data_IF_352996360473
#
_entry.id   IF_352996360473
#
_cell.length_a   1.000
_cell.length_b   1.000
_cell.length_c   1.000
_cell.angle_alpha   90.00
_cell.angle_beta   90.00
_cell.angle_gamma   90.00
#
_symmetry.space_group_name_H-M   'P 1'
#
loop_
_entity.id
_entity.type
_entity.pdbx_description
1 polymer ?
#
# COMPACT_ATOMS: atom_id res chain seq x y z
N UNK A 1 16.29 29.86 5.23
CA UNK A 1 17.10 30.11 4.11
C UNK A 1 16.46 28.80 3.14
N UNK A 2 16.05 27.46 3.14
CA UNK A 2 15.34 26.68 2.72
C UNK A 2 14.00 27.00 2.44
N UNK A 3 13.08 28.14 2.17
CA UNK A 3 12.13 28.69 1.75
C UNK A 3 11.74 29.43 0.81
N UNK A 4 13.55 30.03 0.49
CA UNK A 4 12.94 30.75 -0.44
C UNK A 4 13.67 30.42 -1.94
N UNK A 5 13.96 29.07 -2.19
CA UNK A 5 14.18 28.22 -3.61
C UNK A 5 12.84 28.01 -4.52
N UNK A 6 11.89 28.17 -4.00
CA UNK A 6 10.53 27.43 -4.14
C UNK A 6 9.91 28.46 -4.98
N UNK A 7 10.04 29.59 -5.53
CA UNK A 7 9.43 30.75 -6.35
C UNK A 7 9.71 30.77 -7.93
N UNK A 8 10.20 29.46 -8.42
CA UNK A 8 10.00 29.71 -9.69
C UNK A 8 9.50 28.52 -9.83
N UNK A 9 8.42 29.00 -11.27
CA UNK A 9 7.08 27.74 -11.45
C UNK A 9 7.24 26.36 -11.92
N UNK A 10 8.35 26.37 -12.24
CA UNK A 10 8.74 24.93 -12.65
C UNK A 10 9.57 23.48 -12.17
N UNK A 11 9.25 23.36 -10.64
CA UNK A 11 9.59 22.26 -10.10
C UNK A 11 8.42 21.22 -9.85
N UNK A 12 7.44 21.62 -10.19
CA UNK A 12 5.96 20.78 -9.86
C UNK A 12 5.79 19.34 -9.78
N UNK A 13 6.04 18.55 -10.78
CA UNK A 13 5.78 17.11 -10.81
C UNK A 13 6.30 16.08 -9.29
N UNK A 14 6.92 16.31 -8.49
CA UNK A 14 7.43 15.16 -7.33
C UNK A 14 7.10 15.99 -6.03
N UNK A 15 7.09 17.23 -6.06
CA UNK A 15 6.88 18.00 -4.70
C UNK A 15 4.96 18.27 -4.36
N UNK A 16 4.06 18.10 -5.77
CA UNK A 16 3.47 18.77 -5.49
C UNK A 16 1.77 17.79 -4.73
N UNK A 17 2.42 16.52 -5.22
CA UNK A 17 1.48 15.38 -4.48
C UNK A 17 2.06 15.24 -3.39
N UNK A 18 3.07 15.92 -2.34
CA UNK A 18 3.10 15.55 -1.05
C UNK A 18 2.38 15.97 0.18
N UNK A 19 1.92 16.93 -0.07
CA UNK A 19 0.65 17.67 0.61
C UNK A 19 -0.59 16.76 1.24
N UNK A 20 -0.96 16.41 -0.73
CA UNK A 20 -1.82 15.43 -0.91
C UNK A 20 -1.74 14.03 -0.65
N UNK A 21 -0.37 13.33 -0.16
CA UNK A 21 0.11 12.34 0.75
C UNK A 21 0.07 12.26 2.00
N UNK A 22 0.65 13.11 2.35
CA UNK A 22 0.77 14.00 4.24
C UNK A 22 -1.15 13.94 4.22
N UNK A 23 -1.64 14.32 3.88
CA UNK A 23 -2.84 14.79 3.77
C UNK A 23 -4.30 12.58 3.91
N UNK A 24 -3.80 12.24 3.03
CA UNK A 24 -3.61 10.99 2.53
C UNK A 24 -3.76 10.15 3.52
N UNK A 25 -2.26 10.03 3.86
CA UNK A 25 -1.82 9.11 5.39
C UNK A 25 -2.23 9.56 6.37
N UNK A 26 -2.40 10.52 6.65
CA UNK A 26 -2.84 10.96 8.72
C UNK A 26 -4.75 11.00 8.07
N UNK A 27 -5.18 10.77 7.14
CA UNK A 27 -6.78 11.12 7.32
C UNK A 27 -7.43 9.65 6.70
N UNK A 28 -6.94 8.92 6.07
CA UNK A 28 -7.89 7.86 5.29
C UNK A 28 -7.01 6.12 5.56
N UNK A 29 -5.54 6.59 6.52
CA UNK A 29 -4.66 5.47 6.43
C UNK A 29 -4.97 4.56 7.80
N UNK A 30 -5.18 3.46 7.92
CA UNK A 30 -5.01 2.90 9.41
C UNK A 30 -3.97 3.01 9.88
N UNK A 31 -3.90 3.37 11.50
CA UNK A 31 -3.00 3.27 12.35
C UNK A 31 -2.19 2.46 12.41
N UNK A 32 -2.12 0.90 12.01
CA UNK A 32 -1.97 0.02 11.97
C UNK A 32 -0.97 -0.29 10.83
N UNK A 33 -1.22 0.60 9.51
CA UNK A 33 -0.70 1.23 8.07
C UNK A 33 0.61 2.26 8.41
N UNK A 34 1.79 1.99 8.55
CA UNK A 34 3.07 2.85 8.79
C UNK A 34 2.83 3.13 7.37
N UNK A 35 3.88 4.46 7.04
CA UNK A 35 4.47 4.89 5.72
C UNK A 35 5.75 5.40 5.90
N UNK A 36 6.31 4.98 4.89
CA UNK A 36 7.75 5.41 4.65
C UNK A 36 6.94 7.02 3.85
N UNK A 37 7.34 7.77 4.41
CA UNK A 37 6.78 9.18 3.95
C UNK A 37 8.30 9.25 3.18
N UNK A 38 7.39 10.33 1.70
CA UNK A 38 8.34 10.91 1.14
C UNK A 38 8.24 12.41 1.36
N UNK A 39 9.17 12.65 1.89
CA UNK A 39 9.41 13.51 2.77
C UNK A 39 9.90 14.71 1.98
N UNK A 40 10.52 14.43 1.00
CA UNK A 40 10.91 15.69 -0.64
C UNK A 40 11.27 14.66 -1.55
N UNK A 41 11.31 15.73 -2.59
CA UNK A 41 11.81 15.19 -3.67
C UNK A 41 12.19 16.59 -4.80
N UNK A 42 13.04 16.08 -5.53
CA UNK A 42 13.60 17.01 -6.69
C UNK A 42 13.08 16.00 -8.24
N UNK A 43 13.27 17.32 -9.10
CA UNK A 43 12.44 16.81 -10.29
C UNK A 43 13.75 17.79 -11.40
N UNK A 44 14.01 17.18 -12.72
CA UNK A 44 14.28 18.38 -13.67
C UNK A 44 13.19 19.12 -13.74
N UNK A 45 13.79 20.66 -14.40
CA UNK A 45 13.19 21.50 -14.83
C UNK A 45 12.75 22.12 -16.18
N UNK A 46 12.45 21.11 -16.90
CA UNK A 46 11.90 20.65 -18.39
C UNK A 46 10.31 20.97 -18.00
N UNK A 47 9.67 21.50 -19.20
CA UNK A 47 8.48 21.71 -19.11
C UNK A 47 7.46 20.45 -19.41
N UNK A 48 8.14 19.46 -20.25
CA UNK A 48 7.73 18.49 -20.55
C UNK A 48 8.12 16.73 -19.53
N UNK A 49 6.59 16.81 -18.68
CA UNK A 49 6.77 16.26 -18.04
C UNK A 49 7.88 14.79 -18.11
N UNK A 50 7.51 13.95 -19.28
CA UNK A 50 8.26 13.20 -19.25
C UNK A 50 10.15 13.12 -19.71
N UNK A 51 10.21 14.27 -20.41
CA UNK A 51 11.67 14.81 -20.39
C UNK A 51 11.97 15.23 -18.40
N UNK A 52 11.04 15.29 -17.93
CA UNK A 52 11.70 15.98 -16.71
C UNK A 52 11.77 15.11 -15.89
N UNK A 53 11.28 13.84 -15.59
CA UNK A 53 11.83 12.52 -14.84
C UNK A 53 12.59 11.64 -14.95
N UNK A 54 13.02 11.97 -15.78
CA UNK A 54 14.19 10.99 -16.04
C UNK A 54 15.84 11.69 -15.35
N UNK A 55 15.70 12.66 -14.48
CA UNK A 55 16.68 13.36 -13.76
C UNK A 55 15.46 13.72 -12.38
N UNK A 56 15.38 12.69 -11.52
CA UNK A 56 14.39 12.70 -10.52
C UNK A 56 15.26 12.13 -9.12
N UNK A 57 14.99 12.25 -7.76
CA UNK A 57 15.44 11.95 -6.78
C UNK A 57 13.99 12.17 -5.73
N UNK A 58 13.93 11.48 -5.06
CA UNK A 58 12.92 11.34 -3.74
C UNK A 58 13.35 10.47 -2.60
N UNK A 59 13.82 11.83 -1.51
CA UNK A 59 13.91 11.44 -0.06
C UNK A 59 12.83 10.34 0.75
N UNK A 60 12.77 9.52 1.14
CA UNK A 60 11.79 8.81 2.37
C UNK A 60 12.35 8.89 3.45
N UNK A 61 11.28 8.61 4.46
CA UNK A 61 11.72 8.48 5.71
C UNK A 61 12.36 6.95 6.18
N UNK A 62 13.00 6.60 6.83
CA UNK A 62 13.37 5.72 7.48
C UNK A 62 12.19 5.45 8.83
N UNK A 63 11.75 4.31 8.90
CA UNK A 63 11.47 3.96 9.67
C UNK A 63 11.82 2.55 10.78
N UNK A 64 13.31 2.98 10.67
CA UNK A 64 14.14 1.44 11.52
C UNK A 64 14.03 1.62 12.83
N UNK A 65 14.47 3.33 12.71
CA UNK A 65 14.44 3.67 14.41
C UNK A 65 12.73 3.67 15.55
N UNK A 66 12.24 3.78 14.77
CA UNK A 66 10.73 3.68 15.31
C UNK A 66 10.33 1.84 15.31
N UNK A 67 10.32 1.49 14.22
CA UNK A 67 10.92 -0.13 14.90
C UNK A 67 11.46 -0.76 16.32
N UNK A 68 12.51 -0.41 15.87
CA UNK A 68 13.40 -0.74 17.26
C UNK A 68 12.90 -0.49 18.36
N UNK A 69 12.44 1.12 18.74
CA UNK A 69 11.93 1.41 20.39
C UNK A 69 10.41 0.66 20.22
N UNK A 70 9.65 -0.29 19.29
CA UNK A 70 8.76 -0.67 18.81
C UNK A 70 8.57 -2.58 19.35
N UNK A 71 10.47 -2.48 19.67
CA UNK A 71 10.59 -4.31 19.58
C UNK A 71 10.50 -4.94 18.07
N UNK A 72 10.25 -4.18 16.96
CA UNK A 72 9.81 -4.55 15.80
C UNK A 72 10.59 -5.43 14.82
N UNK A 73 10.71 -5.86 13.62
CA UNK A 73 11.50 -6.00 12.50
C UNK A 73 10.56 -5.77 11.41
N UNK A 74 10.96 -4.82 10.33
CA UNK A 74 10.79 -4.52 9.22
C UNK A 74 11.24 -5.24 7.95
N UNK A 75 10.19 -6.58 7.45
CA UNK A 75 10.61 -7.09 6.48
C UNK A 75 9.90 -6.69 5.23
N UNK A 76 10.11 -7.16 4.01
CA UNK A 76 9.96 -6.74 3.10
C UNK A 76 8.84 -8.22 2.51
N UNK A 77 7.88 -7.69 2.02
CA UNK A 77 6.48 -9.13 2.07
C UNK A 77 7.14 -10.57 0.47
N UNK A 78 8.15 -9.83 -0.02
CA UNK A 78 8.71 -10.12 -0.97
C UNK A 78 9.56 -11.27 -0.68
N UNK A 79 10.47 -10.49 0.39
CA UNK A 79 11.72 -11.45 0.74
C UNK A 79 11.12 -12.67 1.54
N UNK A 80 9.88 -12.23 2.58
CA UNK A 80 8.98 -13.84 3.38
C UNK A 80 8.92 -14.84 2.69
N UNK A 81 8.89 -14.81 0.84
CA UNK A 81 8.40 -15.79 -0.07
C UNK A 81 9.83 -16.36 -0.56
N UNK A 82 11.21 -16.02 -0.33
CA UNK A 82 11.88 -16.63 -0.89
C UNK A 82 12.38 -17.92 0.31
N UNK A 83 13.00 -18.52 -0.28
CA UNK A 83 13.48 -20.22 0.07
C UNK A 83 15.09 -19.58 0.26
N UNK A 84 15.49 -20.41 1.52
CA UNK A 84 16.97 -20.01 1.63
C UNK A 84 17.69 -21.09 0.82
N UNK A 85 18.73 -21.31 0.35
CA UNK A 85 19.85 -22.00 -0.10
C UNK A 85 19.66 -23.34 0.62
N UNK A 86 19.37 -24.31 0.18
CA UNK A 86 19.10 -25.71 0.40
C UNK A 86 17.54 -26.32 1.28
N UNK A 87 16.70 -25.57 1.43
CA UNK A 87 16.08 -25.56 1.73
C UNK A 87 14.68 -25.18 1.28
N UNK A 88 13.79 -26.34 0.99
CA UNK A 88 12.30 -26.20 -0.23
C UNK A 88 11.72 -25.41 1.00
N UNK A 89 11.96 -24.65 2.21
CA UNK A 89 10.82 -24.13 2.75
C UNK A 89 11.01 -22.32 2.85
N UNK A 90 10.21 -21.46 2.47
CA UNK A 90 10.12 -20.10 2.42
C UNK A 90 10.71 -19.71 3.40
N UNK A 91 10.95 -18.62 3.21
CA UNK A 91 11.10 -17.97 4.88
C UNK A 91 9.66 -17.79 5.68
N UNK A 92 9.46 -17.58 5.28
CA UNK A 92 7.44 -17.46 6.00
C UNK A 92 7.61 -18.48 6.84
N UNK A 93 7.43 -19.63 5.62
CA UNK A 93 7.44 -20.90 6.96
C UNK A 93 8.46 -21.24 7.87
N UNK A 94 9.44 -20.82 7.88
CA UNK A 94 10.71 -20.98 8.59
C UNK A 94 10.38 -19.87 10.09
N UNK A 95 10.36 -18.61 9.36
CA UNK A 95 9.69 -17.91 10.78
C UNK A 95 8.73 -18.03 11.21
N UNK A 96 7.48 -17.89 11.24
CA UNK A 96 6.50 -18.17 11.20
C UNK A 96 5.82 -20.02 12.20
N UNK A 97 6.73 -20.24 12.07
CA UNK A 97 6.11 -21.75 11.56
C UNK A 97 5.28 -22.72 11.42
N UNK A 98 5.21 -22.26 9.93
CA UNK A 98 3.81 -22.77 9.06
C UNK A 98 3.77 -24.01 8.78
N UNK A 99 4.34 -25.17 9.88
CA UNK A 99 4.33 -26.43 9.62
C UNK A 99 3.51 -27.47 8.92
N UNK A 100 1.95 -26.68 8.63
CA UNK A 100 1.16 -27.32 8.72
C UNK A 100 0.08 -26.87 7.33
N UNK A 101 -0.71 -27.53 7.32
CA UNK A 101 -1.76 -26.42 5.98
C UNK A 101 -2.93 -25.62 6.52
N UNK A 102 -3.28 -25.41 8.18
CA UNK A 102 -3.85 -25.13 8.70
C UNK A 102 -3.47 -23.53 9.17
N UNK A 103 -2.72 -23.79 9.87
CA UNK A 103 -1.53 -22.60 9.93
C UNK A 103 -1.00 -22.19 8.79
N UNK A 104 -0.45 -22.24 7.55
CA UNK A 104 -0.79 -21.81 6.24
C UNK A 104 -1.56 -21.29 5.47
N UNK A 105 -3.02 -21.10 6.19
CA UNK A 105 -4.24 -21.15 5.86
C UNK A 105 -4.57 -19.48 6.47
N UNK A 106 -4.05 -20.15 8.03
CA UNK A 106 -4.98 -19.04 9.09
C UNK A 106 -3.74 -17.31 9.23
N UNK A 107 -2.90 -17.88 8.37
CA UNK A 107 -1.60 -16.92 7.96
C UNK A 107 -1.82 -16.16 7.17
N UNK A 108 -1.20 -14.35 7.29
CA UNK A 108 -1.58 -13.57 6.47
C UNK A 108 -3.04 -12.73 6.17
N UNK A 109 -3.60 -13.37 5.48
CA UNK A 109 -4.54 -12.83 4.59
C UNK A 109 -5.25 -12.13 5.33
N UNK A 110 -5.49 -12.62 6.35
CA UNK A 110 -6.84 -11.51 6.69
C UNK A 110 -6.18 -10.24 7.27
N UNK A 111 -5.14 -10.45 7.90
CA UNK A 111 -4.30 -8.80 8.24
C UNK A 111 -4.25 -8.19 7.31
N UNK A 112 -3.77 -8.70 6.29
CA UNK A 112 -3.02 -8.12 4.80
C UNK A 112 -4.26 -6.96 4.38
N UNK A 113 -5.50 -7.67 3.91
CA UNK A 113 -6.91 -6.88 4.00
C UNK A 113 -7.42 -5.99 4.81
N UNK A 114 -7.36 -6.35 5.88
CA UNK A 114 -8.05 -5.35 6.76
C UNK A 114 -7.27 -4.12 6.37
N UNK A 115 -5.83 -3.85 6.71
CA UNK A 115 -4.75 -3.08 6.03
C UNK A 115 -5.08 -1.72 5.08
N UNK A 116 -5.27 -2.93 4.42
CA UNK A 116 -5.54 -2.06 2.85
C UNK A 116 -5.96 -2.31 1.73
N UNK A 117 -7.48 -2.73 2.31
CA UNK A 117 -8.80 -2.39 1.66
C UNK A 117 -9.25 -1.59 1.90
N UNK A 118 -9.35 -0.53 3.42
CA UNK A 118 -10.29 0.08 3.62
C UNK A 118 -10.27 1.63 2.89
N UNK A 119 -8.87 1.74 2.56
CA UNK A 119 -8.57 3.38 2.32
C UNK A 119 -9.65 3.41 0.27
N UNK A 120 -9.55 2.17 -0.21
CA UNK A 120 -9.50 2.00 -1.43
C UNK A 120 -11.16 1.87 -1.29
N UNK A 121 -12.02 0.98 -0.85
CA UNK A 121 -13.51 0.84 -0.41
C UNK A 121 -14.05 2.02 0.37
N UNK A 122 -13.68 2.67 1.49
CA UNK A 122 -14.04 4.20 1.66
C UNK A 122 -13.65 5.64 1.21
N UNK A 123 -12.85 5.21 0.10
CA UNK A 123 -12.48 6.89 0.04
C UNK A 123 -11.70 6.43 -1.47
N UNK A 124 -11.86 5.55 -2.24
CA UNK A 124 -11.10 5.49 -3.74
C UNK A 124 -9.78 5.39 -3.46
N UNK A 125 -8.85 5.08 -2.33
CA UNK A 125 -7.59 5.50 -2.98
C UNK A 125 -6.78 3.81 -3.20
N UNK A 126 -6.47 3.73 -3.91
CA UNK A 126 -5.57 2.25 -4.21
C UNK A 126 -4.45 2.52 -4.63
N UNK A 127 -3.50 1.96 -3.48
CA UNK A 127 -2.37 1.65 -3.09
C UNK A 127 -2.02 0.55 -3.99
N UNK A 128 -0.36 0.76 -4.80
CA UNK A 128 0.11 -0.36 -5.44
C UNK A 128 1.18 -1.26 -4.11
N UNK A 129 -0.49 -2.06 -3.64
CA UNK A 129 0.31 -3.07 -2.83
C UNK A 129 0.64 -4.41 -2.84
N UNK A 130 1.53 -4.44 -4.03
CA UNK A 130 2.63 -5.28 -4.51
C UNK A 130 3.58 -6.30 -3.76
N UNK A 131 4.14 -7.35 -3.34
CA UNK A 131 4.89 -7.16 -1.86
C UNK A 131 6.15 -7.12 -1.93
N UNK A 132 6.49 -6.39 -2.76
CA UNK A 132 7.58 -5.40 -2.89
C UNK A 132 7.35 -4.24 -2.07
N UNK A 133 6.13 -3.41 -1.97
CA UNK A 133 6.11 -2.12 -1.90
C UNK A 133 5.46 -2.58 -0.21
N UNK A 134 5.16 -3.45 0.10
CA UNK A 134 4.23 -3.78 1.66
C UNK A 134 5.78 -4.50 2.37
N UNK A 135 5.75 -3.73 3.62
CA UNK A 135 6.81 -4.36 4.32
C UNK A 135 5.70 -4.63 5.63
N UNK A 136 6.22 -5.87 6.16
CA UNK A 136 5.17 -6.81 7.48
C UNK A 136 6.26 -6.09 8.53
N UNK A 137 5.60 -5.82 9.60
CA UNK A 137 5.80 -5.25 11.00
C UNK A 137 6.13 -6.76 11.79
N UNK A 138 6.96 -7.44 12.39
CA UNK A 138 7.46 -8.71 12.80
C UNK A 138 7.87 -8.41 14.64
N UNK A 139 6.94 -8.62 15.31
CA UNK A 139 7.71 -8.42 16.95
C UNK A 139 8.51 -9.20 17.23
N UNK A 140 10.03 -8.76 17.84
CA UNK A 140 11.51 -9.52 17.83
C UNK A 140 11.75 -10.66 18.36
N UNK A 141 10.19 -10.83 19.63
CA UNK A 141 10.36 -12.35 20.71
C UNK A 141 9.50 -13.14 20.29
N UNK A 142 7.89 -12.51 20.18
CA UNK A 142 6.84 -13.47 19.65
C UNK A 142 6.53 -13.52 18.33
N UNK A 143 7.38 -13.45 17.48
CA UNK A 143 6.87 -13.17 15.89
C UNK A 143 5.61 -12.81 14.96
N UNK A 144 4.99 -12.50 16.23
CA UNK A 144 3.54 -11.80 15.64
C UNK A 144 3.73 -11.00 14.52
N UNK A 145 2.49 -10.94 13.72
CA UNK A 145 2.55 -9.77 13.10
C UNK A 145 2.12 -8.45 13.93
N UNK A 146 2.50 -7.54 13.77
CA UNK A 146 2.18 -6.14 14.02
C UNK A 146 1.44 -4.91 13.51
N UNK A 147 1.35 -5.57 12.27
CA UNK A 147 0.54 -4.62 11.12
C UNK A 147 1.54 -4.29 9.86
N UNK A 148 1.66 -3.68 9.25
CA UNK A 148 2.37 -3.50 7.89
C UNK A 148 2.53 -1.84 7.73
N UNK A 149 4.19 -1.49 6.81
CA UNK A 149 4.19 -0.03 6.57
C UNK A 149 3.99 -0.39 4.77
N UNK A 150 3.71 1.01 4.29
CA UNK A 150 3.49 0.95 2.62
C UNK A 150 4.59 1.91 2.31
N UNK A 151 5.11 1.90 1.22
CA UNK A 151 6.09 2.58 0.25
C UNK A 151 6.09 2.68 -0.68
N UNK A 152 6.82 3.74 -1.58
CA UNK A 152 6.42 3.79 -2.70
C UNK A 152 5.32 4.29 -3.70
N UNK A 153 4.75 5.47 -3.89
CA UNK A 153 3.82 6.18 -3.93
C UNK A 153 3.48 6.67 -5.46
N UNK A 154 4.62 6.29 -6.48
CA UNK A 154 4.92 6.69 -7.71
C UNK A 154 3.51 6.29 -8.29
N UNK A 155 2.82 4.92 -8.18
CA UNK A 155 1.80 4.31 -8.54
C UNK A 155 0.96 4.44 -8.03
N UNK A 156 0.32 4.98 -6.96
CA UNK A 156 -1.09 4.92 -6.53
C UNK A 156 -1.58 5.74 -7.30
N UNK A 157 -3.31 5.17 -6.84
CA UNK A 157 -4.36 5.90 -8.16
C UNK A 157 -5.32 6.48 -6.77
N UNK A 158 -5.58 7.65 -7.79
CA UNK A 158 -6.56 8.44 -6.27
C UNK A 158 -7.74 8.86 -6.83
N UNK A 159 -9.27 8.38 -7.02
CA UNK A 159 -10.29 8.78 -7.03
C UNK A 159 -10.61 10.01 -6.61
N UNK A 160 -10.21 11.08 -7.87
CA UNK A 160 -10.81 12.43 -8.12
C UNK A 160 -12.31 12.64 -7.08
N UNK A 161 -13.32 12.52 -7.72
CA UNK A 161 -14.80 12.61 -6.61
C UNK A 161 -14.85 12.27 -5.34
N UNK A 162 -14.07 10.98 -5.43
CA UNK A 162 -14.57 9.99 -3.47
C UNK A 162 -13.64 10.91 -2.45
N UNK A 163 -12.05 11.76 -3.18
CA UNK A 163 -11.23 12.38 -2.14
C UNK A 163 -11.93 13.93 -1.87
N UNK A 164 -12.30 14.67 -3.09
CA UNK A 164 -13.30 15.77 -2.88
C UNK A 164 -14.36 15.71 -2.11
N UNK A 165 -15.18 14.50 -2.35
CA UNK A 165 -16.40 14.54 -1.17
C UNK A 165 -15.93 14.92 0.37
N UNK A 166 -14.25 13.87 -0.01
CA UNK A 166 -14.20 13.34 1.67
C UNK A 166 -13.12 14.88 1.95
N UNK A 167 -13.15 15.90 1.43
CA UNK A 167 -13.04 17.38 1.93
C UNK A 167 -11.22 17.48 1.67
N UNK A 168 -10.76 16.89 0.66
CA UNK A 168 -9.27 16.87 -0.20
C UNK A 168 -9.06 18.22 -0.79
N UNK A 169 -8.06 19.04 -0.24
CA UNK A 169 -7.47 20.05 -1.52
C UNK A 169 -6.62 19.33 -2.26
N UNK A 170 -6.93 18.76 -4.05
CA UNK A 170 -6.45 18.63 -4.69
C UNK A 170 -5.76 19.65 -5.76
N UNK A 171 -6.44 20.88 -5.28
CA UNK A 171 -5.46 21.69 -6.07
C UNK A 171 -3.85 22.04 -6.54
N UNK A 172 -3.23 20.70 -5.55
CA UNK A 172 -1.57 20.90 -5.24
C UNK A 172 -1.11 20.00 -6.38
N UNK A 173 -2.56 18.90 -6.93
CA UNK A 173 -2.02 17.71 -8.08
C UNK A 173 -2.02 18.44 -9.04
N UNK A 174 -0.82 17.89 -10.00
CA UNK A 174 -0.62 18.21 -11.55
C UNK A 174 -1.95 18.26 -12.12
N UNK A 175 -2.49 18.50 -13.10
CA UNK A 175 -3.79 18.38 -14.26
C UNK A 175 -2.43 16.84 -15.11
N UNK A 176 -3.34 15.90 -14.75
CA UNK A 176 -2.52 15.23 -16.46
C UNK A 176 -1.70 14.30 -15.54
N UNK A 177 -1.59 14.38 -14.49
CA UNK A 177 -0.55 13.21 -13.77
C UNK A 177 -0.97 11.74 -13.29
N UNK A 178 -0.69 10.63 -13.84
CA UNK A 178 -1.20 9.17 -13.47
C UNK A 178 -1.86 9.06 -11.86
N UNK A 179 -1.40 9.95 -11.25
CA UNK A 179 -1.77 9.72 -9.83
C UNK A 179 -3.90 9.75 -9.44
N UNK A 180 -4.22 10.77 -9.99
CA UNK A 180 -5.59 11.41 -9.61
C UNK A 180 -6.44 10.58 -10.93
N UNK A 181 -7.55 10.15 -11.08
CA UNK A 181 -8.54 9.42 -11.73
C UNK A 181 -10.07 10.05 -11.53
N UNK A 182 -10.86 9.89 -12.38
CA UNK A 182 -12.22 10.65 -12.76
C UNK A 182 -13.26 9.04 -12.40
N UNK A 183 -12.15 7.61 -12.97
CA UNK A 183 -12.11 6.71 -13.06
C UNK A 183 -11.78 5.50 -11.87
N UNK A 184 -13.23 5.44 -10.99
CA UNK A 184 -13.10 4.74 -10.08
C UNK A 184 -12.81 3.34 -10.05
N UNK A 185 -13.01 2.45 -11.66
CA UNK A 185 -13.20 1.23 -11.98
C UNK A 185 -11.42 1.25 -12.16
N UNK A 186 -10.45 1.88 -12.80
CA UNK A 186 -9.12 2.33 -12.60
C UNK A 186 -8.24 2.07 -11.41
N UNK A 187 -9.37 2.45 -10.33
CA UNK A 187 -8.54 2.32 -8.97
C UNK A 187 -8.58 1.39 -8.51
N UNK A 188 -10.08 0.78 -9.23
CA UNK A 188 -9.70 -0.67 -8.19
C UNK A 188 -9.34 -1.80 -9.01
N UNK A 189 -9.07 -2.08 -10.43
CA UNK A 189 -8.27 -2.64 -11.14
C UNK A 189 -6.84 -2.51 -10.51
N UNK A 190 -5.90 -1.39 -10.33
CA UNK A 190 -4.91 -0.84 -9.85
C UNK A 190 -4.49 -1.78 -8.54
N UNK A 191 -5.40 -1.93 -7.44
CA UNK A 191 -5.44 -2.68 -6.27
C UNK A 191 -5.24 -3.95 -6.77
N UNK A 192 -6.61 -4.70 -7.40
CA UNK A 192 -6.79 -5.98 -8.10
C UNK A 192 -5.52 -6.90 -8.72
N UNK A 193 -5.12 -6.27 -9.25
CA UNK A 193 -3.40 -6.51 -10.17
C UNK A 193 -2.21 -6.25 -9.24
N UNK A 194 -2.63 -5.34 -8.56
CA UNK A 194 -1.00 -5.57 -7.21
C UNK A 194 -1.22 -6.44 -5.98
N UNK A 195 -2.17 -6.20 -5.20
CA UNK A 195 -2.89 -6.54 -4.33
C UNK A 195 -2.71 -8.46 -4.63
N UNK A 196 -4.18 -8.91 -5.23
CA UNK A 196 -5.02 -9.73 -5.33
C UNK A 196 -3.91 -10.77 -6.64
N UNK A 197 -3.63 -10.13 -7.84
CA UNK A 197 -3.25 -11.43 -8.77
C UNK A 197 -1.53 -11.52 -8.43
N UNK A 198 -0.59 -10.07 -8.08
CA UNK A 198 0.30 -10.14 -7.60
C UNK A 198 1.27 -10.78 -6.49
N UNK A 199 0.37 -10.02 -5.33
CA UNK A 199 0.74 -10.05 -4.14
C UNK A 199 0.49 -11.47 -3.63
N UNK A 200 -0.93 -11.65 -3.41
CA UNK A 200 -1.67 -12.92 -2.73
C UNK A 200 -1.66 -13.60 -3.89
N UNK A 201 -2.01 -13.76 -5.29
CA UNK A 201 -1.40 -15.12 -6.17
C UNK A 201 -0.32 -15.61 -5.99
N UNK A 202 0.75 -14.90 -5.71
CA UNK A 202 2.51 -15.35 -5.65
C UNK A 202 2.46 -15.97 -4.04
N UNK A 203 1.91 -15.32 -3.09
CA UNK A 203 1.84 -15.72 -1.54
C UNK A 203 0.84 -17.36 -1.47
N UNK A 204 -0.05 -17.28 -2.18
CA UNK A 204 -0.85 -18.84 -2.06
C UNK A 204 0.19 -19.71 -3.30
N UNK A 205 0.49 -19.49 -3.94
CA UNK A 205 1.87 -20.30 -4.81
C UNK A 205 2.63 -20.72 -4.08
N UNK A 206 3.50 -19.60 -3.36
CA UNK A 206 4.72 -20.29 -3.04
C UNK A 206 4.54 -21.09 -1.57
N UNK A 207 2.82 -20.80 -1.03
CA UNK A 207 2.80 -21.39 0.77
C UNK A 207 2.15 -22.96 0.08
N UNK A 208 1.93 -23.33 -1.14
CA UNK A 208 1.23 -24.23 -1.49
C UNK A 208 0.00 -24.38 -1.68
N UNK A 209 -1.28 -23.34 -1.61
CA UNK A 209 -2.37 -23.04 -0.65
C UNK A 209 -3.29 -23.47 -2.46
N UNK A 210 -2.96 -22.77 -3.35
CA UNK A 210 -3.84 -22.84 -4.48
C UNK A 210 -4.22 -24.44 -4.64
N UNK A 211 -4.14 -25.38 -4.52
CA UNK A 211 -4.56 -26.51 -4.90
C UNK A 211 -6.06 -27.17 -3.28
N UNK A 212 -5.55 -26.39 -2.52
CA UNK A 212 -5.96 -26.33 -0.90
C UNK A 212 -7.16 -25.02 -0.44
N UNK A 213 -7.56 -24.69 -1.81
CA UNK A 213 -8.44 -23.61 -1.11
C UNK A 213 -8.12 -22.47 -0.34
N UNK A 214 -6.81 -21.99 -1.08
CA UNK A 214 -6.63 -20.63 -0.91
C UNK A 214 -7.22 -19.54 -1.40
N UNK A 215 -7.55 -19.65 -2.57
CA UNK A 215 -8.33 -18.71 -3.44
C UNK A 215 -9.57 -18.23 -2.50
N UNK A 216 -10.51 -19.67 -2.23
CA UNK A 216 -11.65 -19.75 -1.15
C UNK A 216 -11.61 -18.38 0.16
N UNK A 217 -10.59 -18.75 1.19
CA UNK A 217 -9.78 -17.78 1.90
C UNK A 217 -9.77 -16.40 1.69
N UNK A 218 -9.10 -16.42 0.54
CA UNK A 218 -8.93 -15.14 0.09
C UNK A 218 -10.80 -14.27 -0.14
N UNK A 219 -11.70 -15.03 -0.85
CA UNK A 219 -12.67 -14.50 -1.05
C UNK A 219 -13.55 -14.44 0.29
N UNK A 220 -13.40 -15.30 1.35
CA UNK A 220 -14.15 -15.09 2.44
C UNK A 220 -13.86 -13.99 3.06
N UNK A 221 -12.14 -13.58 3.17
CA UNK A 221 -11.55 -12.48 3.82
C UNK A 221 -11.90 -11.02 3.33
N UNK A 222 -12.41 -11.37 2.04
CA UNK A 222 -12.51 -10.07 1.16
C UNK A 222 -14.06 -9.60 1.29
N UNK A 223 -15.06 -10.99 1.38
CA UNK A 223 -16.45 -10.22 1.58
C UNK A 223 -16.35 -10.11 3.40
N UNK A 224 -15.90 -10.41 4.29
CA UNK A 224 -15.59 -9.91 5.70
C UNK A 224 -15.03 -8.30 5.48
N UNK A 225 -14.37 -8.07 4.88
CA UNK A 225 -13.81 -7.10 4.42
C UNK A 225 -14.62 -5.30 3.77
N UNK A 226 -15.14 -6.00 2.44
CA UNK A 226 -16.07 -5.49 1.71
C UNK A 226 -17.61 -5.38 2.15
N UNK A 227 -18.08 -6.23 3.40
CA UNK A 227 -19.20 -6.04 3.73
C UNK A 227 -19.31 -4.86 4.14
N UNK A 228 -20.89 -4.21 3.89
CA UNK A 228 -20.98 -3.05 4.46
C UNK A 228 -21.13 -2.80 5.55
N UNK A 229 -20.21 -1.75 6.86
CA UNK A 229 -20.62 -1.63 7.68
C UNK A 229 -21.99 -1.33 8.11
N UNK A 230 -22.91 -1.72 8.40
CA UNK A 230 -24.76 -0.85 8.63
C UNK A 230 -24.20 0.47 9.37
N UNK A 231 -23.70 1.58 8.97
CA UNK A 231 -24.06 2.69 8.93
C UNK A 231 -23.56 4.55 8.43
N UNK A 232 -25.11 4.44 7.79
CA UNK A 232 -25.79 5.42 8.22
C UNK A 232 -25.40 6.37 6.82
N UNK A 233 -24.91 6.18 5.57
CA UNK A 233 -25.28 6.44 4.56
C UNK A 233 -26.02 5.79 2.89
N UNK A 234 -27.24 5.85 2.98
CA UNK A 234 -27.88 4.91 2.40
C UNK A 234 -27.35 5.26 0.55
N UNK A 235 -26.66 6.34 0.40
CA UNK A 235 -25.91 6.12 -0.76
C UNK A 235 -24.97 5.22 -1.71
N UNK A 236 -24.00 4.31 -0.30
CA UNK A 236 -23.18 3.30 -0.88
C UNK A 236 -23.78 2.52 -0.71
N UNK A 237 -25.36 2.24 -0.72
CA UNK A 237 -25.94 0.81 -1.33
C UNK A 237 -26.13 0.26 -2.34
N UNK A 238 -25.68 1.28 -3.56
CA UNK A 238 -26.22 1.09 -4.88
C UNK A 238 -24.81 0.66 -5.62
N UNK A 239 -23.90 0.43 -5.16
CA UNK A 239 -22.60 0.39 -5.64
C UNK A 239 -21.69 -1.32 -5.31
N UNK A 240 -22.33 -2.11 -4.53
CA UNK A 240 -21.97 -3.20 -4.67
C UNK A 240 -22.98 -4.16 -5.20
#
# INVERSE_FOLDING_TARGET
MLQSIFRHRSLRLLVSAFELFTQVHKKFLPADLWVYGEVASITGSQTDFDKARHLSCIIREDLQDRAELASQALIPAAGLYQKPFGDDRTYAEILFALNDLDRKKDYYAACLFRALLPPLASHGIGLESHSQNIIIRVHLQTKEIMGFAVRDFGGIRLHHASLQRAGCDLKSVPPGGPTITDDLHSVWYKVHRSLIQVHLGHLLYMLGLEPHGGWSIVRDELQKVLKPCQSQNPEAQNLY
#
